data_IF_441342287061
#
_entry.id   IF_441342287061
#
_cell.length_a   1.000
_cell.length_b   1.000
_cell.length_c   1.000
_cell.angle_alpha   90.00
_cell.angle_beta   90.00
_cell.angle_gamma   90.00
#
_symmetry.space_group_name_H-M   'P 1'
#
loop_
_entity.id
_entity.type
_entity.pdbx_description
1 polymer ?
#
# COMPACT_ATOMS: atom_id res chain seq x y z
N UNK A 1 7.65 18.79 -10.34
CA UNK A 1 6.95 19.01 -8.66
C UNK A 1 5.62 18.54 -9.83
N UNK A 2 5.23 16.63 -9.02
CA UNK A 2 4.23 16.55 -10.10
C UNK A 2 2.98 17.11 -9.23
N UNK A 3 3.26 17.38 -7.72
CA UNK A 3 1.85 18.16 -7.29
C UNK A 3 1.46 19.61 -8.18
N UNK A 4 1.88 20.20 -9.00
CA UNK A 4 2.23 21.22 -9.58
C UNK A 4 1.39 21.07 -11.08
N UNK A 5 1.58 20.11 -11.28
CA UNK A 5 1.44 19.36 -12.50
C UNK A 5 0.02 18.86 -12.80
N UNK A 6 -0.09 18.25 -11.54
CA UNK A 6 -1.34 17.24 -11.78
C UNK A 6 -2.08 17.95 -10.26
N UNK A 7 -3.19 18.87 -10.27
CA UNK A 7 -4.14 19.53 -9.44
C UNK A 7 -4.52 18.61 -8.59
N UNK A 8 -5.64 17.50 -9.38
CA UNK A 8 -6.03 16.94 -9.33
C UNK A 8 -5.66 15.49 -7.68
N UNK A 9 -4.29 15.78 -7.98
CA UNK A 9 -3.98 14.68 -6.72
C UNK A 9 -4.19 14.81 -5.36
N UNK A 10 -4.85 14.05 -4.74
CA UNK A 10 -5.17 13.76 -3.47
C UNK A 10 -4.13 12.79 -2.35
N UNK A 11 -3.91 13.07 -1.52
CA UNK A 11 -3.57 12.08 -0.35
C UNK A 11 -4.27 10.50 -0.17
N UNK A 12 -4.17 9.39 -0.21
CA UNK A 12 -5.02 8.68 0.11
C UNK A 12 -5.48 8.66 1.06
N UNK A 13 -7.01 7.81 1.15
CA UNK A 13 -7.75 7.97 2.58
C UNK A 13 -8.44 9.09 3.31
N UNK A 14 -7.35 10.69 2.60
CA UNK A 14 -7.92 11.57 3.32
C UNK A 14 -9.13 12.53 2.33
N UNK A 15 -9.08 12.07 0.92
CA UNK A 15 -9.61 13.17 -0.03
C UNK A 15 -8.82 14.66 0.01
N UNK A 16 -7.76 15.04 0.72
CA UNK A 16 -7.40 16.15 0.67
C UNK A 16 -6.23 16.17 -0.70
N UNK A 17 -6.77 17.33 -1.46
CA UNK A 17 -5.58 17.80 -2.64
C UNK A 17 -4.30 17.67 -1.99
N UNK A 18 -2.99 17.26 -2.54
CA UNK A 18 -2.19 17.57 -2.36
C UNK A 18 -1.27 18.66 -2.41
N UNK A 19 -1.59 18.83 -3.57
CA UNK A 19 -1.02 20.58 -4.13
C UNK A 19 -1.29 21.68 -2.45
N UNK A 20 -2.45 21.80 -2.09
CA UNK A 20 -2.59 21.97 -1.14
C UNK A 20 -1.46 21.90 0.39
N UNK A 21 -1.00 20.90 0.56
CA UNK A 21 -0.41 20.05 1.51
C UNK A 21 1.12 20.24 1.02
N UNK A 22 1.40 20.25 -0.22
CA UNK A 22 3.11 20.51 -0.44
C UNK A 22 3.34 22.02 -0.23
N UNK A 23 2.02 23.04 0.24
CA UNK A 23 2.98 24.33 0.52
C UNK A 23 3.04 24.36 1.80
N UNK A 24 3.24 23.58 3.30
CA UNK A 24 3.12 23.45 4.42
C UNK A 24 3.70 21.76 4.50
N UNK A 25 4.93 21.63 5.00
CA UNK A 25 5.51 20.58 5.31
C UNK A 25 5.35 19.92 6.83
N UNK A 26 5.02 20.99 7.53
CA UNK A 26 4.13 20.01 8.55
C UNK A 26 2.97 19.78 8.83
N UNK A 27 2.13 20.20 7.63
CA UNK A 27 0.52 19.88 7.30
C UNK A 27 1.04 18.30 6.68
N UNK A 28 1.38 18.23 5.81
CA UNK A 28 2.37 17.01 4.90
C UNK A 28 2.61 16.40 5.82
N UNK A 29 3.94 16.17 6.49
CA UNK A 29 3.92 15.04 7.95
C UNK A 29 2.71 14.57 8.38
N UNK A 30 1.65 15.71 9.25
CA UNK A 30 0.56 15.27 9.93
C UNK A 30 -0.30 14.54 9.26
N UNK A 31 -0.63 14.92 7.75
CA UNK A 31 -1.61 13.91 7.21
C UNK A 31 -1.29 12.90 6.27
N UNK A 32 -0.29 13.28 5.71
CA UNK A 32 0.12 11.77 5.22
C UNK A 32 1.26 11.17 5.41
N UNK A 33 1.98 11.62 6.76
CA UNK A 33 2.81 10.76 7.33
C UNK A 33 2.53 10.00 9.21
N UNK A 34 1.65 10.71 8.66
CA UNK A 34 0.49 10.43 9.99
C UNK A 34 0.00 8.68 10.03
N UNK A 35 0.07 8.06 8.38
CA UNK A 35 -0.74 7.24 7.89
C UNK A 35 0.55 6.38 7.47
N UNK A 36 0.12 4.89 7.99
CA UNK A 36 1.37 4.00 7.56
C UNK A 36 1.06 3.74 5.76
N UNK A 37 2.37 3.72 4.84
CA UNK A 37 2.48 3.09 3.53
C UNK A 37 2.01 1.66 3.97
N UNK A 38 1.64 1.34 2.59
CA UNK A 38 1.36 -0.38 2.89
C UNK A 38 2.50 -0.99 1.22
N UNK A 39 2.35 -2.05 1.22
CA UNK A 39 2.50 -3.03 0.06
C UNK A 39 1.32 -4.31 0.00
N UNK A 40 0.51 -3.94 -0.82
CA UNK A 40 -0.88 -4.98 -0.78
C UNK A 40 0.09 -6.52 -1.61
N UNK A 41 -0.47 -7.47 -0.69
CA UNK A 41 -0.01 -8.72 -1.08
C UNK A 41 -1.27 -9.62 -1.48
N UNK A 42 -2.46 -9.01 -1.93
CA UNK A 42 -3.35 -9.43 -2.65
C UNK A 42 -4.45 -8.23 -2.87
N UNK A 43 -5.93 -9.37 -3.55
CA UNK A 43 -6.88 -8.28 -3.40
C UNK A 43 -7.95 -8.35 -2.84
N UNK A 44 -8.64 -7.14 -2.47
CA UNK A 44 -10.16 -7.37 -1.48
C UNK A 44 -10.64 -8.66 -1.41
N UNK A 45 -10.68 -9.40 -0.76
CA UNK A 45 -11.38 -10.93 -0.75
C UNK A 45 -12.97 -11.10 0.27
N UNK A 46 -14.19 -10.88 -0.05
CA UNK A 46 -15.03 -11.09 0.68
C UNK A 46 -15.01 -12.22 1.86
N UNK A 47 -15.30 -11.66 3.41
CA UNK A 47 -15.52 -12.37 4.48
C UNK A 47 -16.29 -12.95 5.21
N UNK A 48 -17.12 -13.42 5.56
CA UNK A 48 -18.09 -14.00 6.87
C UNK A 48 -17.65 -12.98 8.04
N UNK A 49 -18.44 -12.19 8.74
CA UNK A 49 -17.69 -12.24 10.17
C UNK A 49 -17.76 -13.13 10.73
N UNK A 50 -17.60 -14.33 10.95
CA UNK A 50 -17.31 -15.75 11.63
C UNK A 50 -15.92 -16.46 11.21
N UNK A 51 -15.66 -15.79 10.16
CA UNK A 51 -14.35 -15.91 9.74
C UNK A 51 -13.53 -15.60 9.73
N UNK A 52 -13.42 -14.06 10.14
CA UNK A 52 -12.75 -13.65 10.21
C UNK A 52 -11.19 -13.58 11.12
N UNK A 53 -11.58 -14.29 12.40
CA UNK A 53 -10.78 -14.43 13.25
C UNK A 53 -9.94 -15.83 12.97
N UNK A 54 -11.18 -16.81 12.36
CA UNK A 54 -9.86 -17.72 11.82
C UNK A 54 -9.31 -17.66 10.35
N UNK A 55 -9.31 -16.59 9.61
CA UNK A 55 -8.64 -16.01 8.65
C UNK A 55 -7.33 -15.28 9.34
N UNK A 56 -7.53 -14.80 10.40
CA UNK A 56 -6.30 -13.93 10.64
C UNK A 56 -5.86 -14.57 10.87
N UNK A 57 -6.37 -15.91 12.39
CA UNK A 57 -5.13 -16.55 12.98
C UNK A 57 -4.45 -17.66 11.96
N UNK A 58 -4.75 -17.88 10.72
CA UNK A 58 -3.90 -18.73 9.62
C UNK A 58 -2.81 -17.77 9.54
N UNK A 59 -3.36 -16.64 8.57
CA UNK A 59 -2.21 -15.45 8.23
C UNK A 59 -1.12 -15.43 9.13
N UNK A 60 -1.57 -15.24 10.25
CA UNK A 60 -0.50 -15.12 11.46
C UNK A 60 0.51 -16.32 11.61
N UNK A 61 0.12 -17.32 11.65
CA UNK A 61 0.78 -18.76 11.97
C UNK A 61 1.37 -19.02 10.61
N UNK A 62 1.02 -18.61 9.50
CA UNK A 62 1.59 -18.58 7.93
C UNK A 62 2.70 -18.05 7.85
N UNK A 63 2.50 -16.55 8.58
CA UNK A 63 3.90 -15.08 8.09
C UNK A 63 4.19 -15.19 9.16
N UNK A 64 4.38 -15.79 10.51
CA UNK A 64 4.97 -15.70 11.33
C UNK A 64 6.44 -16.07 11.18
N UNK A 65 6.70 -17.24 10.27
CA UNK A 65 8.42 -17.91 10.30
C UNK A 65 9.22 -16.71 9.20
N UNK A 66 8.47 -15.77 8.76
CA UNK A 66 9.38 -14.78 7.91
C UNK A 66 9.78 -13.59 8.50
N UNK A 67 11.19 -14.23 8.05
CA UNK A 67 12.51 -13.01 8.86
C UNK A 67 11.98 -11.43 7.95
N UNK A 68 12.70 -10.47 8.77
CA UNK A 68 12.28 -9.17 8.11
C UNK A 68 13.81 -8.89 7.29
N UNK A 69 13.16 -7.98 5.95
CA UNK A 69 14.38 -7.89 4.84
C UNK A 69 14.01 -6.26 4.25
N UNK A 70 14.84 -5.85 3.78
CA UNK A 70 14.57 -4.99 3.01
C UNK A 70 14.19 -4.40 1.59
N UNK A 71 13.75 -3.76 1.32
CA UNK A 71 12.74 -3.41 -0.33
C UNK A 71 13.33 -2.09 -0.65
N UNK A 72 14.10 -2.31 -2.02
CA UNK A 72 14.04 -0.90 -2.55
C UNK A 72 13.03 -0.71 -3.67
N UNK A 73 13.32 0.50 -3.69
CA UNK A 73 12.28 1.61 -4.25
C UNK A 73 13.10 2.31 -5.24
N UNK A 74 12.73 2.38 -6.83
CA UNK A 74 13.19 3.22 -7.84
C UNK A 74 12.26 3.95 -8.83
N UNK A 75 11.10 3.68 -9.04
CA UNK A 75 10.74 4.30 -9.88
C UNK A 75 9.00 4.83 -9.62
N UNK A 76 8.83 5.83 -10.12
CA UNK A 76 6.90 6.28 -10.11
C UNK A 76 6.49 5.29 -10.53
N UNK A 77 5.17 4.63 -10.23
CA UNK A 77 4.25 3.72 -11.13
C UNK A 77 2.90 4.51 -10.74
N UNK A 78 2.05 4.64 -11.67
CA UNK A 78 0.34 4.83 -12.11
C UNK A 78 -0.58 3.60 -11.90
N UNK A 79 -1.01 3.07 -10.69
CA UNK A 79 -2.07 2.42 -10.81
C UNK A 79 -3.42 2.84 -10.47
N UNK A 80 -4.55 2.00 -11.56
CA UNK A 80 -5.80 2.01 -11.24
C UNK A 80 -6.74 0.93 -10.28
N UNK A 81 -7.52 1.23 -9.67
CA UNK A 81 -8.34 0.65 -8.97
C UNK A 81 -9.10 -0.18 -10.09
N UNK A 82 -9.78 -1.71 -9.49
CA UNK A 82 -11.11 -2.11 -10.29
C UNK A 82 -11.98 -1.98 -10.75
N UNK A 83 -12.37 -0.61 -9.83
CA UNK A 83 -13.76 -0.40 -10.68
C UNK A 83 -13.30 1.11 -11.08
N UNK A 84 -11.87 1.67 -11.51
CA UNK A 84 -11.56 2.77 -12.10
C UNK A 84 -12.57 3.97 -11.55
N UNK A 85 -12.09 4.14 -10.19
CA UNK A 85 -12.79 5.53 -9.71
C UNK A 85 -11.83 5.85 -8.73
N UNK A 86 -10.45 5.59 -8.36
CA UNK A 86 -9.55 6.31 -8.10
C UNK A 86 -7.92 5.93 -9.05
N UNK A 87 -6.92 6.71 -8.83
CA UNK A 87 -5.83 6.34 -9.53
C UNK A 87 -5.05 6.70 -8.37
N UNK A 88 -3.71 5.53 -8.47
CA UNK A 88 -2.79 5.94 -7.17
C UNK A 88 -1.97 6.27 -8.15
N UNK A 89 -0.41 7.23 -7.16
CA UNK A 89 0.73 6.93 -7.46
C UNK A 89 1.50 7.03 -6.32
N UNK A 90 2.35 5.94 -7.24
CA UNK A 90 2.82 4.65 -5.81
C UNK A 90 4.48 4.86 -6.77
N UNK A 91 5.04 4.03 -6.09
CA UNK A 91 6.67 3.31 -6.26
C UNK A 91 6.70 2.47 -5.91
N UNK A 92 7.69 1.78 -7.30
CA UNK A 92 7.87 0.49 -7.87
C UNK A 92 8.55 -0.46 -6.79
N UNK A 93 8.34 -1.32 -6.33
CA UNK A 93 9.65 -2.22 -5.81
C UNK A 93 10.11 -2.80 -6.69
N UNK A 94 11.94 -3.14 -7.11
CA UNK A 94 12.74 -3.19 -8.12
C UNK A 94 13.36 -4.81 -7.63
N UNK A 95 14.55 -4.09 -6.35
CA UNK A 95 15.23 -6.00 -6.79
C UNK A 95 15.41 -6.45 -5.24
N UNK A 96 15.77 -5.23 -4.35
CA UNK A 96 15.44 -5.77 -3.05
C UNK A 96 14.13 -6.07 -2.45
N UNK A 97 14.17 -7.38 -1.47
CA UNK A 97 12.70 -7.51 -1.20
C UNK A 97 12.06 -8.29 -2.02
N UNK A 98 12.08 -8.18 -3.79
CA UNK A 98 10.99 -8.99 -4.88
C UNK A 98 10.41 -10.55 -4.28
N UNK A 99 11.64 -10.95 -3.99
CA UNK A 99 11.64 -12.30 -3.47
C UNK A 99 10.70 -12.69 -2.74
N UNK A 100 10.82 -12.36 -1.58
CA UNK A 100 10.31 -12.02 -0.06
C UNK A 100 8.88 -11.72 0.27
N UNK A 101 8.75 -10.99 -0.40
CA UNK A 101 7.19 -10.59 -1.32
C UNK A 101 6.26 -11.11 -1.85
N UNK A 102 7.18 -11.86 -3.02
CA UNK A 102 6.47 -13.20 -4.06
C UNK A 102 6.17 -13.85 -2.99
N UNK A 103 6.96 -15.17 -2.03
CA UNK A 103 6.58 -16.22 -0.87
C UNK A 103 5.77 -15.35 -0.08
N UNK A 104 5.66 -14.11 0.66
CA UNK A 104 4.25 -13.47 1.05
C UNK A 104 3.01 -13.98 0.29
N UNK A 105 3.08 -13.52 -1.19
CA UNK A 105 1.89 -13.63 -1.81
C UNK A 105 1.73 -14.91 -2.20
N UNK A 106 2.51 -15.81 -2.01
CA UNK A 106 2.35 -17.32 -2.51
C UNK A 106 1.54 -18.15 -0.83
N UNK A 107 2.15 -17.33 0.30
CA UNK A 107 1.80 -17.86 1.32
C UNK A 107 0.41 -17.00 1.92
N UNK A 108 -0.10 -15.95 1.16
CA UNK A 108 -0.96 -15.53 1.37
C UNK A 108 -2.35 -16.40 0.53
N UNK A 109 -2.19 -16.41 -0.45
CA UNK A 109 -3.14 -17.31 -1.85
C UNK A 109 -3.16 -18.63 -1.70
N UNK A 110 -2.72 -19.30 -0.51
CA UNK A 110 -2.46 -20.34 -0.12
C UNK A 110 -3.86 -20.91 1.47
N UNK A 111 -3.97 -19.28 1.54
CA UNK A 111 -5.08 -19.65 2.73
C UNK A 111 -6.87 -19.05 1.75
#
# INVERSE_FOLDING_TARGET
KISSQEPSLRVVDVDVPLNILCKNDEKLEQVALGREFHISLGRTVPLRVHQIDSVVSMLRNKLQTQQHYWIDFNNWEVFVNDDRTHTFLSVEVVHGGLVEIRKQIEAVNAI
#
